data_IF_992471526274
#
_entry.id   IF_992471526274
#
_cell.length_a   1.000
_cell.length_b   1.000
_cell.length_c   1.000
_cell.angle_alpha   90.00
_cell.angle_beta   90.00
_cell.angle_gamma   90.00
#
_symmetry.space_group_name_H-M   'P 1'
#
loop_
_entity.id
_entity.type
_entity.pdbx_description
1 polymer ?
#
# COMPACT_ATOMS: atom_id res chain seq x y z
N UNK A 1 -5.82 10.38 -17.43
CA UNK A 1 -5.22 10.46 -16.81
C UNK A 1 -4.72 11.45 -16.10
N UNK A 2 -4.80 11.94 -15.34
CA UNK A 2 -4.01 13.43 -14.64
C UNK A 2 -4.11 13.53 -13.52
N UNK A 3 -3.25 12.53 -12.74
CA UNK A 3 -2.40 12.81 -11.77
C UNK A 3 -1.40 12.46 -11.57
N UNK A 4 -0.69 14.24 -12.02
CA UNK A 4 0.29 14.34 -11.89
C UNK A 4 1.51 12.68 -11.72
N UNK A 5 2.75 12.92 -12.13
CA UNK A 5 3.86 11.47 -12.00
C UNK A 5 4.36 11.52 -10.26
N UNK A 6 3.87 12.73 -9.74
CA UNK A 6 4.53 12.78 -8.63
C UNK A 6 3.79 12.20 -7.67
N UNK A 7 2.48 12.68 -7.90
CA UNK A 7 1.36 11.86 -7.23
C UNK A 7 1.34 10.39 -7.20
N UNK A 8 1.74 9.93 -8.56
CA UNK A 8 1.71 8.43 -8.10
C UNK A 8 2.81 7.56 -7.67
N UNK A 9 3.94 8.44 -7.79
CA UNK A 9 5.13 8.39 -7.49
C UNK A 9 4.79 8.08 -5.57
N UNK A 10 4.51 9.20 -5.39
CA UNK A 10 4.04 9.30 -3.59
C UNK A 10 2.58 8.46 -3.11
N UNK A 11 1.63 7.97 -4.36
CA UNK A 11 0.61 7.19 -4.06
C UNK A 11 1.95 5.43 -3.66
N UNK A 12 2.43 5.06 -4.55
CA UNK A 12 3.59 4.42 -5.05
C UNK A 12 4.17 4.41 -3.36
N UNK A 13 4.65 5.24 -2.91
CA UNK A 13 5.61 5.62 -1.50
C UNK A 13 5.06 4.85 -0.37
N UNK A 14 3.71 5.87 -0.36
CA UNK A 14 2.70 5.39 1.05
C UNK A 14 2.12 4.08 0.92
N UNK A 15 2.08 3.74 -0.37
CA UNK A 15 1.42 2.27 -0.25
C UNK A 15 1.99 0.90 -0.18
N UNK A 16 3.18 1.34 -1.38
CA UNK A 16 4.07 0.23 -0.75
C UNK A 16 5.35 -0.08 -0.02
N UNK A 17 5.66 0.85 0.64
CA UNK A 17 6.41 0.38 1.84
C UNK A 17 6.10 -0.39 3.20
N UNK A 18 4.78 0.02 3.71
CA UNK A 18 3.83 -0.93 4.44
C UNK A 18 3.82 -2.45 3.79
N UNK A 19 3.32 -2.69 2.12
CA UNK A 19 3.70 -3.83 1.69
C UNK A 19 5.13 -4.66 1.51
N UNK A 20 5.88 -4.07 1.40
CA UNK A 20 7.63 -4.46 1.42
C UNK A 20 7.38 -5.10 2.61
N UNK A 21 7.24 -4.34 3.80
CA UNK A 21 7.85 -4.59 5.14
C UNK A 21 6.75 -6.16 5.52
N UNK A 22 5.70 -5.93 5.57
CA UNK A 22 4.74 -7.23 5.40
C UNK A 22 5.80 -8.78 4.90
N UNK A 23 5.93 -8.32 3.47
CA UNK A 23 6.51 -9.22 2.83
C UNK A 23 7.87 -9.69 3.63
N UNK A 24 8.76 -8.57 4.04
CA UNK A 24 9.76 -9.42 4.09
C UNK A 24 9.43 -9.68 6.13
N UNK A 25 8.69 -9.31 6.44
CA UNK A 25 8.20 -9.93 7.79
C UNK A 25 7.87 -11.46 7.85
N UNK A 26 6.84 -11.76 6.31
CA UNK A 26 6.45 -13.04 6.24
C UNK A 26 8.05 -13.93 5.62
N UNK A 27 8.77 -13.47 4.93
CA UNK A 27 9.66 -14.21 4.68
C UNK A 27 10.93 -14.79 5.99
N UNK A 28 11.00 -14.02 6.58
CA UNK A 28 11.67 -14.16 7.83
C UNK A 28 10.65 -15.21 9.05
N UNK A 29 9.44 -14.86 9.24
CA UNK A 29 8.45 -16.55 9.60
C UNK A 29 8.58 -17.70 9.02
N UNK A 30 8.69 -17.40 7.47
CA UNK A 30 8.85 -18.94 6.37
C UNK A 30 10.50 -19.82 6.94
N UNK A 31 11.37 -19.08 6.75
CA UNK A 31 12.57 -18.97 6.93
C UNK A 31 12.82 -19.42 8.48
N UNK A 32 12.72 -19.43 9.62
CA UNK A 32 13.56 -18.92 10.68
C UNK A 32 12.09 -19.84 11.81
N UNK A 33 10.84 -20.29 11.72
CA UNK A 33 10.06 -20.40 12.70
C UNK A 33 10.06 -20.08 13.78
N UNK A 34 10.47 -18.90 13.82
CA UNK A 34 10.62 -18.29 15.01
C UNK A 34 9.54 -17.33 15.82
N UNK A 35 9.79 -16.77 16.61
CA UNK A 35 8.69 -16.68 17.88
C UNK A 35 7.57 -15.45 17.47
N UNK A 36 6.72 -15.98 17.13
CA UNK A 36 5.10 -15.80 16.30
C UNK A 36 5.04 -13.83 16.72
N UNK A 37 5.55 -13.48 18.26
CA UNK A 37 4.55 -12.42 18.68
C UNK A 37 4.78 -10.90 17.94
N UNK A 38 6.35 -10.53 17.56
CA UNK A 38 7.62 -9.80 16.81
C UNK A 38 6.56 -9.24 15.50
N UNK A 39 6.71 -10.36 15.25
CA UNK A 39 6.25 -10.64 13.35
C UNK A 39 5.15 -10.21 13.12
N UNK A 40 4.05 -11.13 13.91
CA UNK A 40 2.20 -10.39 13.76
C UNK A 40 2.65 -8.92 14.46
N UNK A 41 2.83 -8.32 15.19
CA UNK A 41 2.50 -7.16 15.42
C UNK A 41 3.19 -6.33 13.97
N UNK A 42 4.21 -6.77 13.38
CA UNK A 42 5.04 -6.38 12.17
C UNK A 42 3.88 -6.02 10.95
N UNK A 43 3.47 -7.00 10.76
CA UNK A 43 2.40 -7.42 9.75
C UNK A 43 1.13 -6.42 10.10
N UNK A 44 0.57 -6.72 11.24
CA UNK A 44 -0.62 -6.08 11.65
C UNK A 44 -0.08 -4.10 11.73
N UNK A 45 0.81 -4.15 12.09
CA UNK A 45 1.76 -2.47 11.93
C UNK A 45 1.15 -2.46 10.67
N UNK A 46 1.96 -3.01 9.34
CA UNK A 46 1.88 -2.87 8.25
C UNK A 46 0.49 -2.25 7.70
N UNK A 47 -0.65 -3.27 8.42
CA UNK A 47 -1.95 -3.37 7.66
C UNK A 47 -2.65 -2.01 7.91
N UNK A 48 -2.35 -1.68 9.20
CA UNK A 48 -2.76 -0.35 9.79
C UNK A 48 -2.53 1.08 8.80
N UNK A 49 -0.84 0.79 8.56
CA UNK A 49 -0.22 2.01 7.83
C UNK A 49 -0.88 1.88 6.61
N UNK A 50 -0.84 0.84 6.06
CA UNK A 50 -1.96 0.60 4.25
C UNK A 50 -2.87 1.12 4.42
N UNK A 51 -3.69 1.06 5.09
CA UNK A 51 -5.11 1.16 5.46
C UNK A 51 -5.37 2.38 5.78
N UNK A 52 -3.94 3.17 7.02
CA UNK A 52 -4.61 4.60 6.79
C UNK A 52 -3.76 5.53 5.83
N UNK A 53 -2.66 4.85 4.83
CA UNK A 53 -2.56 5.41 3.75
C UNK A 53 -3.39 5.87 2.71
N UNK A 54 -4.17 4.39 2.85
CA UNK A 54 -5.70 4.76 1.30
C UNK A 54 -6.41 5.34 2.25
N UNK A 55 -6.86 5.78 3.48
CA UNK A 55 -7.81 6.77 3.82
C UNK A 55 -7.28 8.36 3.58
N UNK A 56 -6.11 8.58 3.85
CA UNK A 56 -5.81 9.74 3.40
C UNK A 56 -5.70 10.13 2.02
N UNK A 57 -5.67 9.04 1.17
CA UNK A 57 -5.56 9.23 -0.24
C UNK A 57 -6.92 9.59 -0.62
N UNK A 58 -8.07 9.26 -0.11
CA UNK A 58 -9.22 9.33 -0.22
C UNK A 58 -9.55 10.76 0.52
N UNK A 59 -9.65 10.93 1.57
CA UNK A 59 -10.39 12.25 2.39
C UNK A 59 -9.85 13.48 2.40
N UNK A 60 -9.35 13.81 1.14
CA UNK A 60 -8.55 15.13 0.86
C UNK A 60 -9.21 16.60 1.48
N UNK A 61 -8.79 17.84 1.26
CA UNK A 61 -7.46 17.79 1.67
C UNK A 61 -6.86 19.04 3.04
N UNK A 62 -5.43 19.63 3.43
CA UNK A 62 -4.53 20.03 2.02
C UNK A 62 -3.24 19.25 2.61
N UNK A 63 -2.24 18.38 2.83
CA UNK A 63 -1.13 18.12 3.01
C UNK A 63 -0.34 19.03 1.60
N UNK A 64 0.80 20.23 1.60
CA UNK A 64 1.22 20.65 1.19
C UNK A 64 2.22 19.65 0.10
N UNK A 65 2.22 18.52 0.08
CA UNK A 65 2.94 17.51 -0.89
C UNK A 65 1.85 17.49 -1.86
N UNK A 66 0.32 17.23 -1.48
CA UNK A 66 -0.67 17.15 -2.82
C UNK A 66 -1.28 18.24 -2.96
N UNK A 67 -0.97 19.58 -3.15
CA UNK A 67 -1.26 20.81 -3.57
C UNK A 67 -1.94 20.68 -4.75
N UNK A 68 -1.78 19.72 -5.82
CA UNK A 68 -2.41 19.54 -6.94
C UNK A 68 -3.14 18.31 -7.25
N UNK A 69 -3.76 17.48 -5.87
CA UNK A 69 -3.98 16.09 -6.06
C UNK A 69 -5.84 16.57 -6.72
N UNK A 70 -5.68 15.85 -7.49
CA UNK A 70 -7.37 15.95 -7.64
C UNK A 70 -7.64 14.90 -9.05
N UNK A 71 -8.18 13.89 -7.58
CA UNK A 71 -8.09 12.01 -8.34
C UNK A 71 -9.37 11.90 -9.34
N UNK A 72 -9.60 11.64 -10.18
CA UNK A 72 -10.68 11.63 -11.01
C UNK A 72 -11.59 10.42 -9.97
N UNK A 73 -12.75 10.16 -10.69
CA UNK A 73 -13.71 9.40 -9.92
C UNK A 73 -12.82 8.07 -10.34
N UNK A 74 -12.18 7.73 -11.27
CA UNK A 74 -11.57 6.71 -11.55
C UNK A 74 -10.35 6.02 -10.21
N UNK A 75 -10.01 7.32 -10.01
CA UNK A 75 -8.48 7.40 -9.10
C UNK A 75 -9.24 6.67 -7.59
N UNK A 76 -10.60 7.47 -7.25
CA UNK A 76 -11.12 7.19 -5.75
C UNK A 76 -11.67 5.83 -6.13
N UNK A 77 -12.70 5.45 -7.07
CA UNK A 77 -12.47 4.16 -7.14
C UNK A 77 -11.65 3.28 -7.33
N UNK A 78 -10.55 3.37 -7.63
CA UNK A 78 -9.09 2.29 -7.63
C UNK A 78 -8.74 2.32 -6.14
N UNK A 79 -8.37 3.46 -5.51
CA UNK A 79 -7.93 3.49 -4.02
C UNK A 79 -9.23 3.06 -3.09
N UNK A 80 -10.43 3.28 -3.20
CA UNK A 80 -11.61 2.45 -2.86
C UNK A 80 -11.31 1.10 -2.95
N UNK A 81 -11.32 0.58 -3.75
CA UNK A 81 -11.17 -0.96 -4.25
C UNK A 81 -9.71 -1.46 -3.49
N UNK A 82 -8.55 -1.10 -3.49
CA UNK A 82 -7.64 -0.83 -2.55
C UNK A 82 -7.82 -1.69 -1.13
N UNK A 83 -7.98 -0.32 -0.53
CA UNK A 83 -8.88 -0.18 1.08
C UNK A 83 -9.39 -1.19 1.26
N UNK A 84 -10.29 -1.41 0.71
CA UNK A 84 -11.61 -2.90 0.90
C UNK A 84 -10.89 -4.58 0.58
N UNK A 85 -9.64 -4.28 -0.48
CA UNK A 85 -9.44 -5.56 -0.73
C UNK A 85 -8.44 -5.96 0.26
N UNK A 86 -7.59 -4.44 0.99
CA UNK A 86 -6.52 -4.63 2.32
C UNK A 86 -7.23 -4.86 3.09
N UNK A 87 -8.58 -4.40 3.73
CA UNK A 87 -8.98 -5.07 4.76
C UNK A 87 -9.66 -6.59 5.24
N UNK A 88 -9.44 -7.18 3.97
CA UNK A 88 -9.76 -8.33 3.85
C UNK A 88 -9.01 -9.85 3.30
N UNK A 89 -7.89 -9.32 2.73
CA UNK A 89 -7.02 -10.23 2.56
C UNK A 89 -6.26 -11.03 3.72
N UNK A 90 -5.53 -12.05 3.69
CA UNK A 90 -4.73 -12.77 4.62
C UNK A 90 -3.21 -11.86 4.50
N UNK A 91 -2.89 -10.71 5.01
CA UNK A 91 -1.59 -10.16 5.26
C UNK A 91 -0.48 -11.07 6.15
N UNK A 92 -0.44 -12.20 6.36
CA UNK A 92 0.44 -13.65 6.40
C UNK A 92 1.06 -14.08 5.34
N UNK A 93 -0.36 -14.29 4.16
CA UNK A 93 -0.27 -14.77 2.95
C UNK A 93 1.23 -13.32 1.73
N UNK A 94 1.88 -13.79 1.66
CA UNK A 94 3.22 -13.16 1.31
C UNK A 94 2.65 -13.01 -0.47
N UNK A 95 2.22 -14.07 -0.98
CA UNK A 95 1.57 -13.86 -1.97
C UNK A 95 0.38 -13.09 -2.21
N UNK A 96 -0.99 -12.45 -1.29
CA UNK A 96 -1.94 -11.66 -1.10
C UNK A 96 -1.52 -10.29 -1.24
N UNK A 97 -0.17 -9.93 -0.11
CA UNK A 97 0.96 -8.62 -0.41
C UNK A 97 1.28 -8.62 -1.51
N UNK A 98 1.59 -9.91 -2.00
CA UNK A 98 2.18 -9.21 -3.26
C UNK A 98 1.58 -8.89 -4.74
N UNK A 99 -0.20 -9.77 -4.39
CA UNK A 99 -0.92 -9.02 -5.48
C UNK A 99 -1.62 -7.46 -5.24
N UNK A 100 -1.40 -7.25 -3.87
CA UNK A 100 -2.22 -5.72 -3.50
C UNK A 100 -0.92 -4.78 -3.88
N UNK A 101 0.93 -4.64 -3.98
CA UNK A 101 1.73 -4.36 -4.26
C UNK A 101 2.06 -4.57 -5.90
N UNK A 102 1.51 -5.14 -6.59
CA UNK A 102 1.40 -5.47 -8.19
C UNK A 102 0.05 -4.61 -8.66
N UNK A 103 -1.10 -4.84 -8.35
CA UNK A 103 -1.83 -3.50 -8.41
C UNK A 103 -1.76 -2.20 -8.74
N UNK A 104 -1.35 -1.90 -7.22
CA UNK A 104 -1.49 -0.27 -7.59
C UNK A 104 0.19 0.13 -8.41
N UNK A 105 1.22 -0.95 -8.30
CA UNK A 105 2.45 -0.48 -9.30
C UNK A 105 1.64 -0.57 -10.68
N UNK A 106 1.06 -1.16 -11.09
CA UNK A 106 -0.27 -1.35 -12.64
C UNK A 106 -0.98 -0.15 -12.84
N UNK A 107 -1.33 -0.10 -11.51
CA UNK A 107 -2.33 1.65 -11.62
C UNK A 107 -1.35 2.89 -11.82
N UNK A 108 -0.35 3.07 -10.81
CA UNK A 108 0.17 3.95 -10.66
C UNK A 108 1.36 4.20 -11.78
N UNK A 109 1.51 3.32 -12.78
CA UNK A 109 3.30 2.91 -13.74
C UNK A 109 4.25 3.11 -12.93
N UNK A 110 4.28 3.74 -11.64
CA UNK A 110 5.40 3.56 -11.08
C UNK A 110 6.30 3.06 -11.06
N UNK A 111 7.60 2.99 -11.75
CA UNK A 111 8.78 2.00 -11.82
C UNK A 111 9.62 2.54 -10.72
N UNK A 112 9.53 1.90 -9.52
CA UNK A 112 11.18 2.19 -8.99
C UNK A 112 12.36 2.16 -9.73
N UNK A 113 12.73 3.25 -9.97
CA UNK A 113 14.11 3.26 -10.40
C UNK A 113 14.32 2.23 -11.36
N UNK A 114 14.80 2.02 -12.49
CA UNK A 114 15.07 1.29 -13.85
C UNK A 114 16.67 1.96 -13.86
#
# INVERSE_FOLDING_TARGET
MTIDEKVMGLWHHILSQPTTSAQASIAQIKRRGERLPDIVQNIVDSKDAYLSGCQKLLEYPPNPAFKNYNPSQSDLEFLQGLYEKAQVIDWEDGNKVKELSEELGAYTGYKPFS
#
